data_IF_307430722042
#
_entry.id   IF_307430722042
#
_cell.length_a   1.000
_cell.length_b   1.000
_cell.length_c   1.000
_cell.angle_alpha   90.00
_cell.angle_beta   90.00
_cell.angle_gamma   90.00
#
_symmetry.space_group_name_H-M   'P 1'
#
loop_
_entity.id
_entity.type
_entity.pdbx_description
1 polymer ?
#
# COMPACT_ATOMS: atom_id res chain seq x y z
N UNK A 1 -10.83 3.14 -13.86
CA UNK A 1 -11.63 2.18 -13.14
C UNK A 1 -12.04 1.34 -14.18
N UNK A 2 -11.69 0.03 -13.92
CA UNK A 2 -11.96 -1.22 -14.90
C UNK A 2 -12.30 -2.12 -13.93
N UNK A 3 -13.40 -2.86 -14.45
CA UNK A 3 -13.46 -4.78 -14.24
C UNK A 3 -12.50 -5.37 -15.11
N UNK A 4 -11.92 -5.72 -14.16
CA UNK A 4 -10.86 -7.36 -14.53
C UNK A 4 -11.21 -8.93 -13.18
N UNK A 5 -11.38 -10.00 -14.38
CA UNK A 5 -11.96 -10.87 -13.53
C UNK A 5 -13.11 -10.50 -12.37
N UNK A 6 -13.11 -10.77 -11.53
CA UNK A 6 -14.36 -10.45 -10.07
C UNK A 6 -13.54 -9.24 -9.70
N UNK A 7 -12.68 -8.43 -9.95
CA UNK A 7 -12.17 -7.45 -9.17
C UNK A 7 -12.76 -6.23 -10.24
N UNK A 8 -12.84 -5.24 -9.34
CA UNK A 8 -12.81 -3.47 -9.73
C UNK A 8 -11.14 -2.92 -9.27
N UNK A 9 -10.74 -2.59 -10.53
CA UNK A 9 -9.36 -1.75 -10.16
C UNK A 9 -8.82 -0.65 -10.88
N UNK A 10 -7.93 0.16 -10.61
CA UNK A 10 -7.16 0.97 -10.81
C UNK A 10 -6.01 0.51 -11.64
N UNK A 11 -6.21 0.64 -12.87
CA UNK A 11 -4.91 0.34 -13.66
C UNK A 11 -4.11 1.89 -13.95
N UNK A 12 -2.85 2.17 -13.91
CA UNK A 12 -1.82 3.40 -14.66
C UNK A 12 -2.45 3.72 -15.55
N UNK A 13 -2.50 2.92 -17.10
CA UNK A 13 -3.05 3.61 -18.12
C UNK A 13 -3.35 1.67 -18.94
N UNK A 14 -3.41 2.63 -20.09
CA UNK A 14 -4.09 1.15 -20.51
C UNK A 14 -3.07 0.80 -21.77
N UNK A 15 -1.80 1.69 -22.06
CA UNK A 15 -0.66 1.27 -22.71
C UNK A 15 0.75 0.79 -21.71
N UNK A 16 0.80 -0.56 -21.42
CA UNK A 16 1.59 -0.70 -20.62
C UNK A 16 1.49 -1.55 -19.47
N UNK A 17 0.14 -1.37 -19.45
CA UNK A 17 -0.60 -2.45 -18.11
C UNK A 17 -1.98 -2.75 -18.27
N UNK A 18 -2.58 -2.93 -19.77
CA UNK A 18 -3.52 -3.90 -19.88
C UNK A 18 -3.32 -4.62 -21.44
N UNK A 19 -3.01 -5.57 -20.73
CA UNK A 19 -2.69 -6.43 -22.04
C UNK A 19 -4.12 -7.60 -21.75
N UNK A 20 -3.96 -8.68 -23.52
CA UNK A 20 -5.23 -9.32 -23.77
C UNK A 20 -5.61 -10.60 -22.46
N UNK A 21 -4.44 -10.88 -21.40
CA UNK A 21 -4.85 -11.86 -20.46
C UNK A 21 -3.84 -11.82 -19.42
N UNK A 22 -3.64 -10.48 -19.24
CA UNK A 22 -3.63 -9.81 -17.12
C UNK A 22 -3.72 -8.39 -17.17
N UNK A 23 -3.58 -7.82 -16.44
CA UNK A 23 -3.43 -6.43 -16.02
C UNK A 23 -2.05 -5.98 -15.20
N UNK A 24 -2.06 -4.98 -15.15
CA UNK A 24 -1.14 -4.84 -13.83
C UNK A 24 -1.67 -3.73 -13.06
N UNK A 25 -2.25 -4.00 -11.75
CA UNK A 25 -2.24 -2.83 -10.53
C UNK A 25 -1.18 -2.47 -9.81
N UNK A 26 -1.13 -1.65 -9.49
CA UNK A 26 -0.42 -1.21 -8.46
C UNK A 26 -1.70 -0.87 -7.00
N UNK A 27 -1.15 -1.52 -5.91
CA UNK A 27 -1.97 -1.59 -4.55
C UNK A 27 -2.12 -0.24 -3.90
N UNK A 28 -0.83 0.50 -4.02
CA UNK A 28 -1.03 1.93 -3.81
C UNK A 28 -1.82 3.15 -4.19
N UNK A 29 -2.23 2.95 -5.67
CA UNK A 29 -3.06 3.65 -6.38
C UNK A 29 -4.54 3.50 -5.45
N UNK A 30 -5.04 3.11 -4.66
CA UNK A 30 -6.34 2.75 -3.87
C UNK A 30 -6.21 3.64 -2.51
N UNK A 31 -6.61 4.91 -3.24
CA UNK A 31 -6.27 6.39 -1.84
C UNK A 31 -7.64 6.00 -1.26
N UNK A 32 -7.50 4.82 -0.25
CA UNK A 32 -8.86 4.59 0.24
C UNK A 32 -9.53 5.65 0.94
N UNK A 33 -9.13 6.95 1.96
CA UNK A 33 -9.46 7.98 2.15
C UNK A 33 -10.38 8.65 1.26
N UNK A 34 -9.36 8.75 0.13
CA UNK A 34 -9.91 9.72 -1.40
C UNK A 34 -11.33 9.00 -1.88
N UNK A 35 -10.97 7.85 -1.98
CA UNK A 35 -11.98 6.87 -2.45
C UNK A 35 -13.43 7.25 -1.76
N UNK A 36 -13.45 6.90 -0.62
CA UNK A 36 -14.56 6.97 0.79
C UNK A 36 -14.99 8.03 0.67
N UNK A 37 -14.18 9.68 0.70
CA UNK A 37 -14.66 10.75 -0.01
C UNK A 37 -15.55 10.75 -0.92
N UNK A 38 -15.17 10.33 -2.08
CA UNK A 38 -15.77 10.04 -3.70
C UNK A 38 -17.10 9.53 -3.37
N UNK A 39 -16.98 8.48 -2.73
CA UNK A 39 -18.51 7.94 -2.61
C UNK A 39 -19.36 8.58 -1.69
N UNK A 40 -19.16 8.56 -0.09
CA UNK A 40 -19.50 9.64 0.45
C UNK A 40 -20.41 10.90 -0.37
N UNK A 41 -19.73 11.78 -1.20
CA UNK A 41 -20.68 12.61 -1.55
C UNK A 41 -20.63 12.66 -3.00
N UNK A 42 -20.99 11.12 -3.66
CA UNK A 42 -21.79 11.11 -4.98
C UNK A 42 -22.71 9.67 -4.79
N UNK A 43 -22.31 8.99 -3.40
CA UNK A 43 -22.77 8.07 -3.90
C UNK A 43 -22.92 6.80 -5.13
N UNK A 44 -22.16 6.83 -5.47
CA UNK A 44 -21.70 6.00 -6.93
C UNK A 44 -20.96 4.77 -6.51
N UNK A 45 -21.80 3.59 -6.68
CA UNK A 45 -22.05 2.62 -6.42
C UNK A 45 -20.16 1.49 -6.82
N UNK A 46 -19.71 2.66 -8.00
CA UNK A 46 -18.24 1.97 -8.91
C UNK A 46 -17.08 2.56 -7.34
N UNK A 47 -17.21 3.48 -6.69
CA UNK A 47 -16.35 3.68 -5.76
C UNK A 47 -16.35 2.79 -4.44
N UNK A 48 -17.54 2.65 -4.31
CA UNK A 48 -18.06 1.43 -3.02
C UNK A 48 -17.17 0.18 -2.89
N UNK A 49 -18.02 -0.27 -4.53
CA UNK A 49 -16.70 -1.90 -5.41
C UNK A 49 -15.43 -1.70 -5.51
N UNK A 50 -14.69 -0.51 -5.46
CA UNK A 50 -13.34 0.03 -5.91
C UNK A 50 -12.29 -0.40 -4.15
N UNK A 51 -13.25 0.47 -3.60
CA UNK A 51 -12.61 0.48 -2.46
C UNK A 51 -12.68 -1.01 -1.71
N UNK A 52 -14.08 -1.72 -1.83
CA UNK A 52 -14.32 -3.48 -0.93
C UNK A 52 -12.66 -4.20 -2.30
N UNK A 53 -13.22 -3.89 -3.07
CA UNK A 53 -12.54 -4.75 -3.82
C UNK A 53 -10.69 -4.64 -3.68
N UNK A 54 -10.53 -3.50 -3.74
CA UNK A 54 -9.14 -3.14 -3.22
C UNK A 54 -8.34 -3.92 -1.97
N UNK A 55 -9.39 -3.75 -0.73
CA UNK A 55 -9.01 -3.88 0.43
C UNK A 55 -9.09 -6.25 0.26
N UNK A 56 -10.42 -6.75 -0.47
CA UNK A 56 -10.22 -7.52 -0.65
C UNK A 56 -8.78 -8.48 -1.81
N UNK A 57 -8.47 -7.53 -2.20
CA UNK A 57 -7.14 -8.12 -3.60
C UNK A 57 -5.98 -8.04 -2.20
N UNK A 58 -5.81 -7.45 -1.15
CA UNK A 58 -4.59 -7.86 0.11
C UNK A 58 -4.49 -8.96 0.46
N UNK A 59 -5.77 -9.59 0.69
CA UNK A 59 -6.35 -11.06 1.35
C UNK A 59 -5.88 -12.17 0.23
N UNK A 60 -6.49 -11.78 -1.29
CA UNK A 60 -6.07 -12.97 -1.89
C UNK A 60 -4.74 -12.74 -3.01
N UNK A 61 -4.09 -12.34 -2.16
CA UNK A 61 -2.62 -12.26 -2.35
C UNK A 61 -2.22 -14.02 -2.31
N UNK A 62 -1.89 -14.73 -3.49
CA UNK A 62 -1.10 -15.59 -3.30
C UNK A 62 0.20 -16.07 -3.78
N UNK A 63 0.90 -17.36 -3.46
CA UNK A 63 2.44 -17.79 -3.95
C UNK A 63 3.42 -16.95 -3.32
N UNK A 64 3.19 -16.11 -1.94
CA UNK A 64 3.81 -15.18 -1.03
C UNK A 64 4.37 -15.69 -0.03
N UNK A 65 5.67 -15.87 0.18
CA UNK A 65 6.09 -16.19 1.65
C UNK A 65 6.07 -14.86 2.73
N UNK A 66 6.17 -14.19 2.00
CA UNK A 66 5.79 -12.91 2.71
C UNK A 66 4.42 -12.11 2.81
N UNK A 67 3.44 -11.76 3.50
CA UNK A 67 2.24 -11.65 3.06
C UNK A 67 1.78 -10.01 2.96
N UNK A 68 2.89 -9.09 2.68
CA UNK A 68 2.53 -7.92 1.96
C UNK A 68 2.00 -7.36 0.43
N UNK A 69 1.68 -6.52 0.62
CA UNK A 69 1.84 -6.15 -0.79
C UNK A 69 2.74 -6.02 -1.89
N UNK A 70 2.67 -6.29 -2.78
CA UNK A 70 4.38 -6.00 -3.44
C UNK A 70 3.73 -4.32 -4.12
N UNK A 71 4.54 -3.88 -5.03
CA UNK A 71 4.61 -2.94 -5.24
C UNK A 71 3.66 -2.82 -6.49
N UNK A 72 3.52 -4.05 -7.13
CA UNK A 72 3.36 -4.63 -8.31
C UNK A 72 2.37 -5.81 -8.81
N UNK A 73 1.23 -6.01 -9.09
CA UNK A 73 0.51 -6.65 -9.18
C UNK A 73 -0.03 -7.12 -10.14
N UNK A 74 0.46 -9.00 -10.79
CA UNK A 74 -0.72 -8.92 -12.61
C UNK A 74 -1.77 -10.12 -11.90
N UNK A 75 -2.53 -9.26 -12.05
CA UNK A 75 -3.61 -9.95 -12.11
C UNK A 75 -4.49 -10.71 -13.20
N UNK A 76 -4.91 -12.10 -13.44
CA UNK A 76 -5.35 -12.60 -14.68
C UNK A 76 -6.82 -12.56 -14.84
N UNK A 77 -7.51 -12.92 -15.79
CA UNK A 77 -9.25 -13.23 -15.73
C UNK A 77 -9.87 -13.93 -15.14
N UNK A 78 -8.77 -14.61 -14.38
CA UNK A 78 -9.11 -16.31 -13.10
C UNK A 78 -8.83 -15.48 -12.08
N UNK A 79 -8.66 -14.46 -11.57
CA UNK A 79 -8.52 -14.01 -10.18
C UNK A 79 -6.98 -13.97 -9.59
N UNK A 80 -6.09 -14.72 -10.75
CA UNK A 80 -5.09 -15.00 -10.02
C UNK A 80 -3.94 -13.74 -9.92
N UNK A 81 -3.72 -13.58 -8.53
CA UNK A 81 -3.17 -12.60 -8.18
C UNK A 81 -1.25 -12.79 -8.29
N UNK A 82 -0.54 -12.77 -8.68
CA UNK A 82 0.80 -12.44 -7.91
C UNK A 82 1.91 -11.23 -8.03
N UNK A 83 3.27 -11.25 -7.79
CA UNK A 83 3.88 -9.84 -8.15
C UNK A 83 3.99 -9.88 -9.82
N UNK A 84 4.08 -8.79 -10.43
CA UNK A 84 4.20 -8.33 -11.71
C UNK A 84 5.68 -8.32 -11.83
N UNK A 85 6.09 -9.47 -13.13
CA UNK A 85 7.35 -9.76 -13.28
C UNK A 85 8.09 -8.89 -14.20
N UNK A 86 7.47 -7.87 -14.80
CA UNK A 86 8.27 -6.46 -14.82
C UNK A 86 9.20 -5.69 -13.88
N UNK A 87 8.85 -6.41 -12.36
CA UNK A 87 9.25 -5.50 -11.58
C UNK A 87 10.02 -6.31 -10.62
N UNK A 88 10.38 -6.07 -9.79
CA UNK A 88 11.10 -6.71 -8.47
C UNK A 88 9.82 -7.06 -7.76
N UNK A 89 9.90 -8.01 -7.24
CA UNK A 89 8.65 -9.07 -6.17
C UNK A 89 8.66 -8.47 -5.21
N UNK A 90 8.67 -7.30 -4.56
CA UNK A 90 9.13 -6.11 -3.49
C UNK A 90 7.84 -5.44 -2.71
N UNK A 91 7.78 -5.42 -1.41
CA UNK A 91 7.15 -4.53 -0.63
C UNK A 91 7.70 -3.76 -0.49
N UNK A 92 7.89 -2.38 -1.21
CA UNK A 92 8.76 -1.50 -0.62
C UNK A 92 7.87 0.06 -1.06
N UNK A 93 8.93 0.99 -1.99
CA UNK A 93 8.51 2.52 -2.30
C UNK A 93 7.11 2.56 -2.60
N UNK A 94 6.53 1.85 -3.51
CA UNK A 94 4.95 2.13 -3.32
C UNK A 94 4.02 1.48 -2.90
N UNK A 95 4.35 0.15 -2.38
CA UNK A 95 3.22 -0.96 -1.30
C UNK A 95 3.48 0.02 0.13
N UNK A 96 4.63 0.87 0.26
CA UNK A 96 4.79 1.38 1.82
C UNK A 96 3.17 2.42 1.59
N UNK A 97 2.97 2.84 0.60
CA UNK A 97 1.33 4.01 0.45
C UNK A 97 0.35 3.22 1.11
N UNK A 98 0.37 1.94 0.69
CA UNK A 98 -1.20 0.97 1.40
C UNK A 98 -1.37 0.89 3.19
N UNK A 99 -0.25 0.20 3.17
CA UNK A 99 -1.10 0.75 4.96
C UNK A 99 -1.01 2.01 5.46
N UNK A 100 -0.51 2.94 4.74
CA UNK A 100 -0.82 4.41 5.54
C UNK A 100 -2.16 4.57 5.12
N UNK A 101 -2.33 4.41 3.09
CA UNK A 101 -3.99 4.53 3.23
C UNK A 101 -5.27 3.78 3.79
N UNK A 102 -5.04 2.67 4.17
CA UNK A 102 -5.72 1.78 5.62
C UNK A 102 -5.81 2.69 6.32
N UNK A 103 -4.70 3.25 7.00
CA UNK A 103 -4.48 3.82 8.32
C UNK A 103 -5.15 5.07 8.41
N UNK A 104 -5.56 5.68 7.28
CA UNK A 104 -5.82 7.33 6.90
C UNK A 104 -7.31 6.74 6.58
N UNK A 105 -7.94 5.99 6.46
CA UNK A 105 -9.66 5.89 5.99
C UNK A 105 -10.12 4.91 7.64
N UNK A 106 -9.10 4.18 8.30
CA UNK A 106 -9.70 3.54 9.43
C UNK A 106 -8.43 3.02 9.93
N UNK A 107 -7.90 3.47 11.07
CA UNK A 107 -6.79 3.50 11.84
C UNK A 107 -6.76 1.74 13.08
N UNK A 108 -7.89 1.22 13.06
CA UNK A 108 -8.80 -0.32 13.20
C UNK A 108 -8.77 -1.23 12.22
N UNK A 109 -8.42 -0.61 10.69
CA UNK A 109 -8.64 -1.95 9.91
C UNK A 109 -7.83 -3.45 9.72
N UNK A 110 -8.11 -4.28 9.92
CA UNK A 110 -8.12 -5.47 9.90
C UNK A 110 -7.11 -5.49 8.92
N UNK A 111 -6.65 -5.09 7.66
CA UNK A 111 -6.14 -4.77 7.02
C UNK A 111 -4.36 -5.09 7.17
N UNK A 112 -4.81 -4.07 8.00
CA UNK A 112 -3.16 -3.43 8.85
C UNK A 112 -2.25 -4.68 9.67
N UNK A 113 -2.87 -5.54 10.46
CA UNK A 113 -2.51 -6.99 10.63
C UNK A 113 -1.15 -7.33 10.03
N UNK A 114 -1.35 -7.85 8.90
CA UNK A 114 -0.07 -7.92 8.13
C UNK A 114 1.12 -7.29 8.23
N UNK A 115 1.15 -5.98 8.18
CA UNK A 115 2.20 -4.76 8.26
C UNK A 115 2.26 -4.98 10.10
N UNK A 116 1.66 -5.07 10.72
CA UNK A 116 2.09 -4.91 12.27
C UNK A 116 3.02 -6.05 12.08
N UNK A 117 2.34 -7.57 12.03
CA UNK A 117 3.59 -8.26 12.52
C UNK A 117 4.61 -8.23 11.58
N UNK A 118 5.10 -7.75 10.34
CA UNK A 118 6.06 -7.57 9.59
C UNK A 118 7.03 -6.45 10.41
N UNK A 119 6.31 -5.62 10.67
CA UNK A 119 6.93 -4.40 11.85
C UNK A 119 7.57 -5.00 12.78
N UNK A 120 6.82 -5.51 13.82
CA UNK A 120 7.14 -6.42 14.87
C UNK A 120 7.97 -7.48 14.95
N UNK A 121 8.81 -8.15 13.96
CA UNK A 121 10.07 -8.48 13.64
C UNK A 121 10.92 -8.12 13.93
N UNK A 122 11.24 -6.83 14.00
CA UNK A 122 12.36 -5.57 13.93
C UNK A 122 12.72 -4.51 14.66
N UNK A 123 13.77 -4.16 15.26
CA UNK A 123 13.62 -3.01 16.46
C UNK A 123 13.83 -1.89 15.54
N UNK A 124 13.06 -0.74 15.97
CA UNK A 124 12.36 0.25 15.48
C UNK A 124 13.30 0.97 14.78
N UNK A 125 14.57 0.75 15.47
CA UNK A 125 15.76 1.58 14.08
C UNK A 125 16.79 0.40 13.01
N UNK A 126 16.12 -0.22 13.00
CA UNK A 126 16.40 -1.44 12.02
C UNK A 126 15.60 -2.47 11.20
N UNK A 127 14.34 -1.85 11.31
CA UNK A 127 13.50 -2.14 10.02
C UNK A 127 13.85 -2.06 8.57
N UNK A 128 13.74 -3.49 7.78
CA UNK A 128 14.57 -2.85 5.94
C UNK A 128 13.74 -1.91 5.67
N UNK A 129 14.15 -1.21 4.45
CA UNK A 129 13.34 -0.56 3.53
C UNK A 129 12.95 -1.19 2.37
N UNK A 130 12.85 -2.31 2.63
CA UNK A 130 12.21 -3.49 1.60
C UNK A 130 12.16 -4.69 1.88
N UNK A 131 11.36 -5.76 1.43
CA UNK A 131 11.33 -6.98 1.17
C UNK A 131 10.60 -7.41 0.05
N UNK A 132 11.52 -8.54 -0.74
CA UNK A 132 11.15 -9.24 -1.82
C UNK A 132 9.70 -10.22 -1.29
N UNK A 133 8.31 -10.14 -1.37
CA UNK A 133 7.50 -10.90 -0.83
C UNK A 133 7.40 -12.16 -1.09
N UNK A 134 8.30 -12.74 -2.45
CA UNK A 134 8.22 -14.40 -3.03
C UNK A 134 9.62 -15.03 -2.26
N UNK A 135 10.66 -14.29 -1.77
CA UNK A 135 11.98 -14.76 -1.08
C UNK A 135 12.13 -14.74 0.26
N UNK A 136 11.45 -13.49 0.57
CA UNK A 136 11.84 -13.04 1.90
C UNK A 136 12.95 -12.19 2.13
N UNK A 137 13.76 -12.53 1.19
CA UNK A 137 15.07 -11.14 0.93
C UNK A 137 14.88 -9.51 1.37
N UNK A 138 15.31 -9.24 2.56
CA UNK A 138 15.43 -7.79 2.90
C UNK A 138 16.37 -6.78 2.27
N UNK A 139 16.12 -5.64 2.52
CA UNK A 139 16.82 -4.67 1.86
C UNK A 139 18.15 -4.82 3.23
N UNK A 140 19.58 -4.37 2.71
CA UNK A 140 20.31 -4.26 3.66
C UNK A 140 20.51 -2.64 3.81
N UNK A 141 19.63 -1.66 3.62
CA UNK A 141 19.64 -0.87 4.75
C UNK A 141 18.25 -0.82 5.11
N UNK A 142 17.90 0.25 6.23
CA UNK A 142 16.75 0.39 7.07
C UNK A 142 16.23 1.48 6.20
N UNK A 143 14.99 1.41 6.69
CA UNK A 143 14.02 2.39 6.36
C UNK A 143 14.37 3.95 6.25
N UNK A 144 14.60 4.75 5.32
CA UNK A 144 14.46 6.22 5.89
C UNK A 144 13.74 6.84 6.75
N UNK A 145 13.58 8.10 6.82
CA UNK A 145 12.32 8.96 7.49
C UNK A 145 11.09 8.82 7.37
N UNK A 146 10.65 8.85 5.94
CA UNK A 146 9.39 8.86 5.63
C UNK A 146 8.79 7.42 5.63
N UNK A 147 9.57 6.59 5.44
CA UNK A 147 9.48 5.10 5.20
C UNK A 147 8.97 4.70 6.55
N UNK A 148 9.88 5.32 7.66
CA UNK A 148 9.03 5.01 9.65
C UNK A 148 8.17 5.46 9.86
N UNK A 149 8.02 7.16 9.61
CA UNK A 149 7.05 7.89 9.85
C UNK A 149 5.64 7.00 9.27
N UNK A 150 5.62 6.29 8.46
CA UNK A 150 4.43 4.84 7.95
C UNK A 150 4.29 3.91 8.85
N UNK A 151 5.65 3.45 8.94
CA UNK A 151 5.89 2.14 10.09
C UNK A 151 5.11 2.74 11.38
N UNK A 152 5.59 3.63 12.20
CA UNK A 152 5.32 4.53 13.19
C UNK A 152 3.90 4.41 13.27
N UNK A 153 3.22 5.00 12.32
CA UNK A 153 1.70 5.64 12.37
C UNK A 153 1.10 4.18 12.70
N UNK A 154 0.95 3.01 11.51
CA UNK A 154 0.71 1.98 11.64
C UNK A 154 0.59 0.88 13.16
N UNK A 155 1.77 1.22 13.73
CA UNK A 155 2.31 0.75 14.62
C UNK A 155 1.76 1.28 15.99
N UNK A 156 0.74 2.37 15.71
CA UNK A 156 0.17 2.79 17.03
C UNK A 156 1.21 4.31 17.49
N UNK A 157 2.32 4.40 17.17
CA UNK A 157 2.81 5.67 18.20
C UNK A 157 2.77 6.93 17.34
N UNK A 158 2.81 8.19 18.67
CA UNK A 158 2.47 8.88 18.08
C UNK A 158 3.28 9.40 16.66
N UNK A 159 2.65 10.61 15.52
CA UNK A 159 3.29 10.66 14.66
C UNK A 159 3.58 12.33 14.86
N UNK A 160 4.81 12.96 15.19
CA UNK A 160 4.80 14.71 15.52
C UNK A 160 4.94 15.38 14.43
N UNK A 161 4.25 16.72 14.18
CA UNK A 161 4.81 17.58 12.90
C UNK A 161 6.01 17.43 12.48
N UNK A 162 6.48 17.22 11.13
CA UNK A 162 7.37 16.86 10.31
C UNK A 162 8.50 18.35 10.06
N UNK A 163 9.70 18.66 10.60
CA UNK A 163 10.39 19.93 9.72
C UNK A 163 10.91 18.88 8.84
N UNK A 164 9.92 19.77 7.35
CA UNK A 164 9.99 19.21 6.09
C UNK A 164 11.28 19.82 5.84
N UNK A 165 12.03 20.74 6.21
CA UNK A 165 13.75 21.78 6.00
C UNK A 165 14.53 20.93 6.26
N UNK A 166 14.30 19.84 7.24
CA UNK A 166 14.98 18.87 7.42
C UNK A 166 15.52 17.17 6.94
N UNK A 167 14.41 17.40 6.23
CA UNK A 167 13.91 15.75 5.24
C UNK A 167 14.93 15.67 4.35
N UNK A 168 15.57 14.35 4.36
CA UNK A 168 16.08 14.01 3.19
C UNK A 168 16.63 14.25 1.58
N UNK A 169 14.99 13.98 1.30
CA UNK A 169 14.50 13.92 0.32
C UNK A 169 12.80 14.74 -0.16
N UNK A 170 12.57 14.90 -1.27
CA UNK A 170 10.81 15.22 -1.67
C UNK A 170 9.62 14.08 -1.46
N UNK A 171 10.48 12.48 -1.66
CA UNK A 171 9.46 11.25 -1.67
C UNK A 171 9.29 11.34 0.22
N UNK A 172 10.39 11.40 0.93
CA UNK A 172 10.96 11.34 2.50
C UNK A 172 9.93 12.61 3.22
N UNK A 173 9.65 13.55 2.43
CA UNK A 173 8.74 14.91 3.20
C UNK A 173 7.59 14.51 3.14
N UNK A 174 7.25 14.40 1.69
CA UNK A 174 5.75 13.89 1.12
C UNK A 174 5.23 12.60 2.16
N UNK A 175 6.22 11.62 2.72
CA UNK A 175 5.71 10.42 3.65
C UNK A 175 5.62 10.87 5.15
N UNK A 176 6.30 11.73 5.65
CA UNK A 176 6.49 12.39 6.86
C UNK A 176 5.37 13.21 7.15
N UNK A 177 5.20 14.22 5.90
CA UNK A 177 3.38 14.79 6.23
C UNK A 177 2.24 14.52 5.78
N UNK A 178 2.38 13.06 4.91
CA UNK A 178 1.10 12.15 4.92
C UNK A 178 0.73 11.33 6.24
N UNK A 179 1.79 11.03 7.01
CA UNK A 179 1.57 10.17 7.80
C UNK A 179 0.94 11.06 9.05
N UNK A 180 1.53 12.38 9.10
CA UNK A 180 1.04 13.62 9.84
C UNK A 180 -0.26 13.57 9.64
N UNK A 181 -0.72 14.11 8.70
CA UNK A 181 -1.73 14.08 8.25
C UNK A 181 -2.89 13.41 8.55
N UNK A 182 -2.31 12.34 8.25
CA UNK A 182 -3.69 10.74 9.26
C UNK A 182 -3.43 10.40 10.14
N UNK A 183 -2.85 10.83 11.02
CA UNK A 183 -2.65 10.73 12.38
C UNK A 183 -3.70 11.88 13.10
N UNK A 184 -3.06 12.97 12.54
CA UNK A 184 -4.23 13.99 12.94
C UNK A 184 -5.35 13.88 12.57
N UNK A 185 -5.70 13.00 11.52
CA UNK A 185 -7.34 12.79 11.02
C UNK A 185 -8.38 11.74 11.82
N UNK A 186 -7.07 10.51 12.33
CA UNK A 186 -7.87 9.78 13.06
C UNK A 186 -7.54 9.90 14.35
N UNK A 187 -6.73 11.07 15.20
CA UNK A 187 -7.08 11.03 16.49
C UNK A 187 -7.05 12.31 16.69
#
# INVERSE_FOLDING_TARGET
ITKYGSYNVIIPAVNGFYYNNYVIVNPSYFIYPALSNIYNKTHLKQFYDLINDGKKMLFDLKNQRVKLAPDWIKLTPTDEMIPAEQWPARSSYDAIRVPLYLYWENKNAQELNVWREWYSKYPEYSTPAWVNVATGETASYNMSSGLKAVRDLVMGKPIMEPNLATSEDYYNASLNLLAYLAYKEQN
#
